data_IF_655348846599
#
_entry.id   IF_655348846599
#
_cell.length_a   1.000
_cell.length_b   1.000
_cell.length_c   1.000
_cell.angle_alpha   90.00
_cell.angle_beta   90.00
_cell.angle_gamma   90.00
#
_symmetry.space_group_name_H-M   'P 1'
#
loop_
_entity.id
_entity.type
_entity.pdbx_description
1 polymer ?
#
# COMPACT_ATOMS: atom_id res chain seq x y z
N UNK A 1 -26.99 55.17 27.43
CA UNK A 1 -25.85 54.06 27.43
C UNK A 1 -26.36 52.74 27.76
N UNK A 2 -27.74 52.74 26.86
CA UNK A 2 -27.57 51.03 26.93
C UNK A 2 -27.86 50.03 25.83
N UNK A 3 -27.16 50.20 24.74
CA UNK A 3 -27.17 49.45 23.52
C UNK A 3 -25.29 49.17 23.11
N UNK A 4 -25.04 49.63 24.04
CA UNK A 4 -23.53 49.00 23.79
C UNK A 4 -22.94 47.68 24.26
N UNK A 5 -23.43 47.27 25.69
CA UNK A 5 -23.09 46.26 26.80
C UNK A 5 -23.52 45.06 26.15
N UNK A 6 -24.79 45.05 25.38
CA UNK A 6 -24.89 43.79 24.53
C UNK A 6 -23.81 42.93 23.45
N UNK A 7 -23.63 43.84 22.58
CA UNK A 7 -22.67 43.08 21.89
C UNK A 7 -21.35 42.92 22.25
N UNK A 8 -21.10 43.45 22.90
CA UNK A 8 -19.49 42.61 24.31
C UNK A 8 -19.65 41.68 24.66
N UNK A 9 -21.42 41.31 25.43
CA UNK A 9 -20.87 40.10 26.15
C UNK A 9 -21.26 38.54 25.25
N UNK A 10 -22.03 39.05 24.10
CA UNK A 10 -21.85 38.13 22.93
C UNK A 10 -21.05 37.61 22.02
N UNK A 11 -20.07 39.04 22.10
CA UNK A 11 -18.64 38.36 21.44
C UNK A 11 -17.64 37.52 22.50
N UNK A 12 -17.42 38.27 23.40
CA UNK A 12 -16.76 37.17 25.26
C UNK A 12 -17.51 35.65 25.14
N UNK A 13 -18.53 35.49 24.80
CA UNK A 13 -18.87 33.97 25.06
C UNK A 13 -18.48 33.39 23.73
N UNK A 14 -18.57 34.07 22.12
CA UNK A 14 -18.18 33.45 21.36
C UNK A 14 -16.47 33.21 20.91
N UNK A 15 -15.67 34.03 21.95
CA UNK A 15 -14.44 34.21 22.37
C UNK A 15 -14.18 32.87 22.75
N UNK A 16 -14.80 32.46 24.03
CA UNK A 16 -15.01 31.80 25.50
C UNK A 16 -14.99 30.19 24.39
N UNK A 17 -15.94 29.95 23.43
CA UNK A 17 -16.60 29.15 22.75
C UNK A 17 -15.37 28.17 21.82
N UNK A 18 -15.14 29.33 20.97
CA UNK A 18 -13.63 29.06 20.43
C UNK A 18 -12.53 28.62 20.76
N UNK A 19 -12.59 28.94 22.09
CA UNK A 19 -11.33 28.43 22.52
C UNK A 19 -11.51 27.12 23.54
N UNK A 20 -12.31 26.68 24.23
CA UNK A 20 -12.68 25.83 24.67
C UNK A 20 -12.59 24.57 23.62
N UNK A 21 -13.09 25.10 22.02
CA UNK A 21 -13.43 24.20 20.91
C UNK A 21 -11.63 23.73 20.15
N UNK A 22 -10.69 24.73 20.27
CA UNK A 22 -9.41 24.91 20.11
C UNK A 22 -8.78 23.94 21.51
N UNK A 23 -8.99 24.23 22.48
CA UNK A 23 -8.16 23.07 23.71
C UNK A 23 -8.93 21.99 23.34
N UNK A 24 -10.00 21.64 23.17
CA UNK A 24 -9.95 20.14 22.66
C UNK A 24 -9.55 19.35 21.31
N UNK A 25 -9.34 20.32 21.08
CA UNK A 25 -8.80 19.56 19.40
C UNK A 25 -7.09 19.55 19.95
N UNK A 26 -6.92 20.13 20.59
CA UNK A 26 -5.63 20.47 21.51
C UNK A 26 -4.95 19.27 21.88
N UNK A 27 -6.42 18.95 22.76
CA UNK A 27 -6.08 17.71 23.90
C UNK A 27 -6.42 16.08 22.94
N UNK A 28 -7.25 16.42 22.33
CA UNK A 28 -7.72 14.99 21.46
C UNK A 28 -6.02 14.96 19.97
N UNK A 29 -5.56 15.90 19.77
CA UNK A 29 -4.51 15.67 19.15
C UNK A 29 -3.26 15.54 20.20
N UNK A 30 -2.90 15.84 21.30
CA UNK A 30 -2.09 15.12 22.49
C UNK A 30 -2.48 14.31 22.97
N UNK A 31 -3.76 13.53 23.28
CA UNK A 31 -4.02 11.50 22.91
C UNK A 31 -3.33 11.28 22.18
N UNK A 32 -3.64 11.58 20.90
CA UNK A 32 -3.35 10.85 19.72
C UNK A 32 -1.58 10.45 19.93
N UNK A 33 -0.68 11.79 19.91
CA UNK A 33 0.93 12.23 20.14
C UNK A 33 0.74 11.17 21.54
N UNK A 34 0.59 10.64 22.54
CA UNK A 34 1.03 10.08 23.75
C UNK A 34 0.25 8.73 23.00
N UNK A 35 -0.68 8.15 22.42
CA UNK A 35 -0.77 7.29 22.00
C UNK A 35 0.00 6.53 20.68
N UNK A 36 0.66 7.07 19.89
CA UNK A 36 1.81 7.11 19.12
C UNK A 36 2.82 6.64 19.76
N UNK A 37 3.26 7.42 21.01
CA UNK A 37 4.37 7.61 21.64
C UNK A 37 4.44 6.14 22.41
N UNK A 38 3.42 5.69 22.91
CA UNK A 38 3.05 4.22 23.68
C UNK A 38 2.70 2.72 22.52
N UNK A 39 2.49 3.06 21.35
CA UNK A 39 2.82 2.21 20.56
C UNK A 39 4.32 1.98 20.09
N UNK A 40 5.25 3.27 20.30
CA UNK A 40 6.33 3.14 19.74
C UNK A 40 7.37 2.41 21.19
N UNK A 41 6.80 2.47 23.02
CA UNK A 41 7.48 2.05 23.48
C UNK A 41 7.46 0.50 23.06
N UNK A 42 6.34 -0.35 23.28
CA UNK A 42 6.27 -1.54 23.31
C UNK A 42 6.70 -1.96 22.29
N UNK A 43 7.28 -1.23 20.81
CA UNK A 43 7.90 -2.63 19.62
C UNK A 43 9.44 -2.35 20.15
N UNK A 44 10.55 -1.82 21.65
CA UNK A 44 11.64 -2.35 21.86
C UNK A 44 12.04 -3.89 21.28
N UNK A 45 12.15 -4.72 21.09
CA UNK A 45 13.14 -6.12 21.16
C UNK A 45 14.04 -5.73 22.50
N UNK A 46 13.92 -6.96 23.42
CA UNK A 46 14.57 -6.80 24.71
C UNK A 46 16.42 -6.51 24.28
N UNK A 47 16.59 -5.73 25.09
CA UNK A 47 17.55 -5.16 25.80
C UNK A 47 18.23 -6.12 26.82
N UNK A 48 18.94 -7.57 26.42
CA UNK A 48 19.93 -8.21 27.50
C UNK A 48 20.54 -7.51 28.09
N UNK A 49 20.99 -7.02 29.25
CA UNK A 49 21.92 -6.28 30.03
C UNK A 49 23.05 -7.12 30.44
N UNK A 50 24.05 -6.43 29.43
CA UNK A 50 25.56 -6.80 29.22
C UNK A 50 26.03 -6.12 30.47
N UNK A 51 26.70 -6.89 31.59
CA UNK A 51 27.07 -6.54 32.92
C UNK A 51 28.58 -6.21 32.28
N UNK A 52 29.11 -5.10 32.92
CA UNK A 52 30.48 -4.83 32.89
C UNK A 52 30.79 -3.87 34.22
N UNK A 53 32.15 -4.57 33.94
CA UNK A 53 33.31 -4.07 35.24
C UNK A 53 33.55 -4.61 36.27
N UNK A 54 34.52 -5.23 36.60
CA UNK A 54 35.61 -5.00 37.80
C UNK A 54 36.37 -6.25 38.30
N UNK A 55 37.35 -6.84 38.10
CA UNK A 55 38.86 -6.24 38.01
C UNK A 55 40.02 -6.92 38.45
N UNK A 56 40.67 -7.10 37.90
CA UNK A 56 42.23 -7.90 38.05
C UNK A 56 42.70 -8.89 38.65
N UNK A 57 43.84 -9.42 38.20
CA UNK A 57 45.14 -10.21 38.39
C UNK A 57 44.95 -11.84 38.73
N UNK A 58 45.83 -12.58 37.99
CA UNK A 58 47.46 -12.38 37.59
C UNK A 58 47.76 -13.42 37.38
N UNK A 59 49.27 -13.85 36.66
CA UNK A 59 50.01 -15.16 36.69
C UNK A 59 49.73 -16.55 36.76
N UNK A 60 50.69 -17.04 36.17
CA UNK A 60 51.26 -18.16 36.83
C UNK A 60 51.06 -19.64 35.98
N UNK A 61 51.94 -20.51 35.05
CA UNK A 61 52.13 -22.14 35.43
C UNK A 61 51.49 -22.74 34.34
N UNK A 62 52.16 -23.77 33.32
CA UNK A 62 53.28 -24.40 33.44
C UNK A 62 52.25 -26.14 33.87
N UNK A 63 53.00 -26.99 33.10
CA UNK A 63 53.06 -28.52 33.03
C UNK A 63 51.30 -28.86 32.80
N UNK A 64 51.71 -29.93 31.30
CA UNK A 64 52.31 -31.77 31.66
C UNK A 64 51.50 -32.19 32.62
N UNK A 65 51.40 -33.59 31.60
CA UNK A 65 51.75 -34.13 30.38
C UNK A 65 50.66 -35.75 29.76
N UNK A 66 50.93 -36.13 29.09
CA UNK A 66 51.04 -37.91 28.72
C UNK A 66 49.87 -38.87 28.93
N UNK A 67 49.49 -39.56 27.99
CA UNK A 67 48.91 -41.30 27.96
C UNK A 67 47.70 -41.20 28.00
N UNK A 68 46.98 -42.12 27.03
CA UNK A 68 47.76 -43.42 26.30
C UNK A 68 46.46 -44.49 26.07
N UNK A 69 46.72 -44.98 24.82
CA UNK A 69 46.16 -45.72 23.97
C UNK A 69 44.52 -46.75 24.40
N UNK A 70 43.87 -46.85 23.50
CA UNK A 70 43.66 -48.68 23.17
C UNK A 70 42.21 -49.35 23.21
N UNK A 71 42.03 -49.19 21.75
CA UNK A 71 41.30 -50.63 21.28
C UNK A 71 40.01 -50.73 21.59
N UNK A 72 39.24 -51.98 20.70
CA UNK A 72 39.34 -52.07 19.71
C UNK A 72 38.20 -53.22 19.81
N UNK A 73 37.71 -53.25 18.28
CA UNK A 73 36.52 -54.26 18.09
C UNK A 73 35.07 -54.46 18.65
N UNK A 74 34.52 -54.95 17.52
CA UNK A 74 33.77 -55.51 15.95
C UNK A 74 33.23 -56.26 16.57
N UNK A 75 32.67 -56.64 14.90
CA UNK A 75 31.47 -57.55 14.45
C UNK A 75 30.11 -56.93 14.60
N UNK A 76 29.18 -56.78 13.20
CA UNK A 76 28.54 -58.09 12.56
C UNK A 76 27.03 -58.35 12.40
N UNK A 77 26.82 -58.46 11.40
CA UNK A 77 27.01 -59.61 9.90
C UNK A 77 25.75 -59.07 9.14
N UNK A 78 25.83 -59.71 8.25
CA UNK A 78 24.68 -59.64 6.74
C UNK A 78 23.94 -59.02 6.45
N UNK A 79 24.35 -58.83 4.95
CA UNK A 79 24.19 -59.91 4.01
C UNK A 79 23.26 -59.28 2.30
N UNK A 80 22.99 -59.35 1.04
CA UNK A 80 24.74 -59.37 0.59
C UNK A 80 23.45 -60.47 -0.20
N UNK A 81 22.75 -60.20 -2.19
CA UNK A 81 23.26 -60.56 -2.91
C UNK A 81 22.40 -59.70 -4.24
N UNK A 82 23.12 -59.38 -5.19
CA UNK A 82 23.70 -59.93 -6.24
C UNK A 82 22.66 -60.22 -7.67
N UNK A 83 23.18 -59.54 -9.04
CA UNK A 83 24.49 -59.81 -9.49
C UNK A 83 23.87 -59.68 -11.22
N UNK A 84 24.65 -59.82 -12.00
CA UNK A 84 24.39 -60.12 -13.66
C UNK A 84 23.84 -59.28 -14.37
N UNK A 85 23.73 -58.11 -15.68
CA UNK A 85 24.96 -58.60 -16.72
C UNK A 85 24.77 -58.46 -18.53
N UNK A 86 25.17 -58.00 -18.58
CA UNK A 86 25.59 -57.94 -20.55
C UNK A 86 24.89 -57.54 -21.64
N UNK A 87 25.46 -57.19 -22.48
CA UNK A 87 25.63 -56.63 -24.08
C UNK A 87 24.81 -55.37 -24.42
N UNK A 88 25.63 -54.29 -25.11
CA UNK A 88 26.41 -54.82 -26.15
C UNK A 88 25.52 -53.63 -27.25
N UNK A 89 26.07 -53.09 -28.13
CA UNK A 89 27.76 -52.84 -28.67
C UNK A 89 27.56 -52.80 -30.32
N UNK A 90 27.87 -51.77 -30.85
CA UNK A 90 28.22 -51.13 -32.34
C UNK A 90 27.83 -49.70 -32.55
N UNK A 91 28.98 -48.52 -33.40
CA UNK A 91 29.87 -48.91 -33.67
C UNK A 91 29.61 -47.13 -34.35
N UNK A 92 30.54 -46.10 -34.93
CA UNK A 92 31.79 -46.31 -34.55
C UNK A 92 32.14 -45.65 -35.98
N UNK A 93 33.50 -44.58 -35.74
CA UNK A 93 34.11 -43.64 -36.84
C UNK A 93 33.57 -42.01 -37.11
N UNK A 94 34.11 -40.93 -37.15
CA UNK A 94 35.11 -41.02 -36.44
C UNK A 94 36.17 -39.42 -36.34
N UNK A 95 37.11 -38.94 -35.90
CA UNK A 95 38.10 -37.87 -36.44
C UNK A 95 37.63 -36.44 -36.44
N UNK A 96 38.19 -35.48 -35.64
CA UNK A 96 39.61 -34.90 -35.54
C UNK A 96 39.86 -33.94 -34.67
N UNK A 97 40.96 -33.46 -34.05
CA UNK A 97 41.13 -32.79 -33.05
C UNK A 97 40.88 -30.99 -33.55
N UNK A 98 40.95 -30.86 -32.45
CA UNK A 98 41.97 -30.74 -30.97
C UNK A 98 42.07 -28.89 -30.61
N UNK A 99 42.51 -28.84 -29.26
CA UNK A 99 43.47 -28.05 -28.83
C UNK A 99 43.04 -26.96 -28.98
N UNK A 100 42.64 -25.49 -28.09
CA UNK A 100 42.97 -25.80 -26.69
C UNK A 100 43.12 -23.89 -26.50
N UNK A 101 43.24 -23.27 -25.26
CA UNK A 101 43.02 -23.41 -24.08
C UNK A 101 43.25 -22.81 -23.10
N UNK A 102 43.14 -23.06 -21.82
CA UNK A 102 42.71 -22.30 -20.82
C UNK A 102 43.39 -20.77 -20.26
N UNK A 103 43.16 -20.16 -19.26
CA UNK A 103 43.28 -19.79 -18.23
C UNK A 103 43.06 -17.78 -18.55
N UNK A 104 42.35 -16.78 -18.00
CA UNK A 104 42.89 -15.56 -17.26
C UNK A 104 44.18 -15.13 -16.54
N UNK A 105 44.51 -14.35 -15.63
CA UNK A 105 43.99 -12.88 -15.95
C UNK A 105 44.69 -11.82 -15.61
N UNK A 106 44.01 -10.77 -15.37
CA UNK A 106 44.63 -9.18 -14.70
C UNK A 106 45.99 -9.16 -14.83
N UNK A 107 45.87 -7.92 -15.40
CA UNK A 107 47.00 -6.68 -15.43
C UNK A 107 47.36 -5.72 -15.78
N UNK A 108 47.00 -4.32 -15.92
CA UNK A 108 47.37 -2.97 -15.01
C UNK A 108 48.21 -2.48 -16.81
N UNK A 109 47.30 -1.26 -16.51
CA UNK A 109 48.10 0.34 -16.34
C UNK A 109 48.14 0.94 -17.89
N UNK A 110 48.46 2.50 -17.63
CA UNK A 110 48.72 3.62 -18.23
C UNK A 110 48.95 3.99 -19.67
N UNK A 111 48.00 4.93 -19.71
CA UNK A 111 48.55 6.48 -20.16
C UNK A 111 48.24 6.43 -21.59
N UNK A 112 47.50 7.94 -22.14
CA UNK A 112 47.58 8.50 -23.21
C UNK A 112 46.34 9.38 -23.39
N UNK A 113 46.12 10.86 -22.60
CA UNK A 113 46.13 11.88 -23.78
C UNK A 113 45.39 12.43 -24.81
N UNK A 114 44.99 13.28 -24.97
CA UNK A 114 43.86 14.32 -24.64
C UNK A 114 43.42 14.82 -25.69
N UNK A 115 42.48 15.82 -25.85
CA UNK A 115 41.99 16.68 -27.17
C UNK A 115 40.55 17.21 -26.55
N UNK A 116 40.34 18.42 -26.16
CA UNK A 116 39.33 19.01 -25.88
C UNK A 116 38.82 20.28 -27.23
N UNK A 117 37.87 20.43 -27.55
CA UNK A 117 37.13 21.24 -28.19
C UNK A 117 35.68 20.92 -28.37
N UNK A 118 34.66 21.47 -28.68
CA UNK A 118 34.11 22.75 -28.41
C UNK A 118 32.88 23.25 -28.90
N UNK A 119 31.71 22.32 -28.47
CA UNK A 119 30.44 23.05 -28.54
C UNK A 119 29.76 23.90 -30.53
N UNK A 120 28.25 23.88 -30.99
CA UNK A 120 27.18 23.14 -29.76
C UNK A 120 26.34 22.84 -30.96
N UNK A 121 25.29 22.53 -30.54
CA UNK A 121 23.74 22.04 -30.87
C UNK A 121 23.43 20.64 -31.71
N UNK A 122 22.34 20.56 -30.88
CA UNK A 122 21.37 19.04 -31.55
C UNK A 122 20.34 18.63 -30.92
N UNK A 123 19.53 19.85 -30.41
CA UNK A 123 18.20 19.04 -29.76
C UNK A 123 17.07 18.15 -31.08
N UNK A 124 16.83 17.21 -30.95
CA UNK A 124 15.97 16.68 -31.73
C UNK A 124 15.33 14.90 -31.52
N UNK A 125 14.95 14.83 -30.42
CA UNK A 125 14.69 13.66 -30.44
C UNK A 125 13.68 13.55 -28.90
N UNK A 126 12.00 13.78 -29.30
CA UNK A 126 10.89 14.05 -29.10
C UNK A 126 10.29 12.79 -28.31
N UNK A 127 10.58 12.65 -27.34
CA UNK A 127 9.57 11.72 -26.50
C UNK A 127 8.32 12.65 -26.02
N UNK A 128 7.11 12.64 -26.25
CA UNK A 128 6.12 13.11 -26.34
C UNK A 128 6.06 12.98 -24.56
N UNK A 129 5.71 13.95 -23.68
CA UNK A 129 5.40 14.38 -22.60
C UNK A 129 5.25 15.82 -22.01
N UNK A 130 4.41 15.80 -20.82
CA UNK A 130 3.75 16.98 -20.44
C UNK A 130 5.10 17.92 -19.90
N UNK A 131 5.28 18.71 -20.27
CA UNK A 131 6.88 19.58 -19.90
C UNK A 131 5.89 20.15 -18.65
N UNK A 132 6.97 20.19 -17.40
CA UNK A 132 6.41 20.60 -16.69
C UNK A 132 6.58 22.21 -16.79
N UNK A 133 5.28 23.28 -16.68
CA UNK A 133 5.65 24.88 -16.66
C UNK A 133 4.75 25.49 -17.58
N UNK A 134 3.62 24.63 -18.01
CA UNK A 134 2.54 24.84 -18.70
C UNK A 134 1.56 25.15 -17.57
N UNK A 135 0.83 26.51 -18.20
CA UNK A 135 -0.67 26.60 -17.36
C UNK A 135 -1.60 25.64 -17.37
N UNK A 136 -1.93 25.11 -16.26
CA UNK A 136 -2.61 23.86 -16.64
C UNK A 136 -4.04 24.42 -15.86
N UNK A 137 -5.00 24.38 -16.43
CA UNK A 137 -6.41 24.45 -15.92
C UNK A 137 -6.81 23.25 -14.82
N UNK A 138 -6.74 23.68 -13.47
CA UNK A 138 -7.73 22.52 -12.66
C UNK A 138 -9.07 22.91 -12.30
N UNK A 139 -10.19 21.56 -12.71
CA UNK A 139 -11.24 21.80 -12.78
C UNK A 139 -11.68 20.54 -12.18
N UNK A 140 -13.10 21.14 -10.55
CA UNK A 140 -13.36 20.16 -9.44
C UNK A 140 -13.86 19.04 -11.02
N UNK A 141 -14.12 17.67 -10.34
CA UNK A 141 -14.65 16.36 -10.87
C UNK A 141 -16.31 16.49 -10.30
N UNK A 142 -16.96 15.50 -11.21
CA UNK A 142 -18.14 15.02 -10.52
C UNK A 142 -18.06 14.24 -8.93
N UNK A 143 -16.87 13.99 -8.90
CA UNK A 143 -16.68 13.60 -7.32
C UNK A 143 -15.95 14.35 -6.04
N UNK A 144 -16.78 14.73 -5.30
CA UNK A 144 -15.94 15.15 -4.03
C UNK A 144 -14.26 14.98 -4.09
N UNK A 145 -13.63 16.10 -4.14
CA UNK A 145 -12.50 15.53 -3.61
C UNK A 145 -11.50 16.14 -4.87
N UNK A 146 -12.41 14.91 -6.38
CA UNK A 146 -11.17 14.77 -6.88
C UNK A 146 -11.18 16.03 -8.12
N UNK A 147 -10.22 16.02 -9.04
CA UNK A 147 -10.11 17.19 -9.62
C UNK A 147 -9.40 16.47 -10.96
N UNK A 148 -10.07 17.29 -12.30
CA UNK A 148 -9.65 16.95 -13.81
C UNK A 148 -8.57 18.26 -13.74
N UNK A 149 -7.30 17.74 -14.23
CA UNK A 149 -6.20 19.05 -14.91
C UNK A 149 -6.79 18.83 -16.76
N UNK A 150 -6.73 19.56 -16.83
CA UNK A 150 -7.24 20.18 -18.72
C UNK A 150 -5.95 20.22 -19.25
N UNK A 151 -5.55 19.40 -20.40
CA UNK A 151 -4.35 19.97 -20.73
C UNK A 151 -3.95 19.55 -22.32
N UNK A 152 -2.73 19.10 -23.11
CA UNK A 152 -2.96 18.57 -23.92
C UNK A 152 -3.67 16.46 -24.18
N UNK A 153 -3.28 16.35 -22.84
CA UNK A 153 -4.30 15.22 -22.59
C UNK A 153 -4.56 15.38 -20.75
N UNK A 154 -5.84 15.47 -20.77
CA UNK A 154 -6.76 15.17 -19.72
C UNK A 154 -5.96 13.87 -18.65
N UNK A 155 -5.52 14.57 -17.26
CA UNK A 155 -5.35 14.02 -16.41
C UNK A 155 -6.06 14.21 -14.85
N UNK A 156 -6.51 12.95 -14.34
CA UNK A 156 -7.05 12.89 -13.01
C UNK A 156 -5.98 13.12 -12.12
N UNK A 157 -6.41 14.40 -11.18
CA UNK A 157 -5.53 14.97 -10.07
C UNK A 157 -6.06 14.90 -8.75
N UNK A 158 -5.63 15.04 -7.95
CA UNK A 158 -5.80 14.94 -6.41
C UNK A 158 -5.39 16.06 -5.53
N UNK A 159 -5.92 16.91 -4.68
CA UNK A 159 -4.89 17.79 -3.58
C UNK A 159 -4.23 16.89 -2.90
N UNK A 160 -3.16 17.62 -2.70
CA UNK A 160 -2.10 16.40 -1.90
C UNK A 160 -2.33 17.33 -0.83
N UNK A 161 -2.00 16.16 0.48
CA UNK A 161 -2.26 16.85 1.76
C UNK A 161 -0.61 17.02 2.19
N UNK A 162 -0.08 16.72 1.69
CA UNK A 162 1.89 16.80 2.12
C UNK A 162 2.43 16.94 1.35
N UNK A 163 2.23 18.54 0.85
CA UNK A 163 2.60 19.76 0.44
C UNK A 163 4.43 19.15 -0.07
N UNK A 164 4.86 19.24 -1.25
CA UNK A 164 6.37 18.86 -1.46
C UNK A 164 7.19 17.44 -1.64
N UNK A 165 6.19 16.61 -1.55
CA UNK A 165 6.20 14.98 -1.27
C UNK A 165 5.76 14.42 -2.15
N UNK A 166 6.13 13.53 -2.62
CA UNK A 166 5.69 12.72 -3.72
C UNK A 166 6.02 10.95 -3.15
N UNK A 167 4.89 10.66 -3.44
CA UNK A 167 4.84 9.09 -2.96
C UNK A 167 5.64 7.97 -3.75
N UNK A 168 5.05 8.32 -4.97
CA UNK A 168 5.94 6.96 -6.11
C UNK A 168 6.80 7.39 -6.70
N UNK A 169 6.71 8.72 -6.92
CA UNK A 169 7.49 9.21 -8.13
C UNK A 169 6.90 10.33 -8.83
N UNK A 170 4.99 10.49 -8.96
CA UNK A 170 3.80 10.76 -9.64
C UNK A 170 4.19 12.03 -9.37
N UNK A 171 3.77 12.61 -11.09
CA UNK A 171 3.71 13.95 -11.40
C UNK A 171 2.73 14.75 -10.25
N UNK A 172 3.48 15.77 -10.37
CA UNK A 172 2.78 16.99 -9.30
C UNK A 172 2.61 18.42 -9.80
N UNK A 173 1.21 19.20 -9.44
CA UNK A 173 1.33 20.35 -10.36
C UNK A 173 1.15 21.04 -9.19
N UNK A 174 1.68 22.23 -9.13
CA UNK A 174 1.62 23.70 -8.24
C UNK A 174 0.53 24.39 -9.07
N UNK A 175 -0.12 24.98 -8.23
CA UNK A 175 -1.14 25.85 -8.48
C UNK A 175 -0.85 26.55 -7.58
N UNK A 176 -0.70 27.99 -7.79
CA UNK A 176 -0.60 29.34 -6.69
C UNK A 176 -1.94 30.02 -6.75
N UNK A 177 -2.65 29.53 -5.70
CA UNK A 177 -4.20 30.37 -5.79
C UNK A 177 -4.24 31.53 -4.73
N UNK A 178 -3.52 32.61 -4.69
CA UNK A 178 -3.34 33.87 -3.83
C UNK A 178 -1.91 33.46 -3.46
N UNK A 179 -2.15 33.77 -2.09
CA UNK A 179 -0.91 33.32 -1.13
C UNK A 179 -0.75 31.79 -0.08
N UNK A 180 -1.94 30.94 -0.77
CA UNK A 180 -1.78 29.57 -0.97
C UNK A 180 -0.81 28.74 -1.83
N UNK A 181 0.23 28.17 -1.66
CA UNK A 181 0.64 26.92 -2.78
C UNK A 181 -0.20 25.80 -2.60
N UNK A 182 -0.88 25.45 -3.67
CA UNK A 182 -1.45 24.01 -3.65
C UNK A 182 -1.08 23.51 -4.48
N UNK A 183 -0.70 21.86 -3.82
CA UNK A 183 0.04 21.07 -5.05
C UNK A 183 -1.19 19.82 -5.11
N UNK A 184 -1.61 19.80 -6.26
CA UNK A 184 -1.76 18.35 -7.28
C UNK A 184 -1.00 17.67 -7.42
N UNK A 185 -1.56 16.30 -7.32
CA UNK A 185 -0.79 14.53 -7.59
C UNK A 185 -1.96 14.32 -8.49
N UNK A 186 -1.38 13.62 -9.46
CA UNK A 186 -1.57 12.90 -10.65
C UNK A 186 -2.22 11.74 -10.21
N UNK A 187 -3.13 11.04 -10.75
CA UNK A 187 -3.76 9.64 -10.24
C UNK A 187 -3.39 9.10 -11.60
N UNK A 188 -2.40 7.73 -11.44
CA UNK A 188 -2.75 7.05 -12.59
C UNK A 188 -3.67 5.62 -12.75
N UNK A 189 -4.75 5.73 -13.95
CA UNK A 189 -5.60 4.80 -13.63
C UNK A 189 -5.37 3.32 -14.04
N UNK A 190 -3.56 3.53 -14.67
CA UNK A 190 -2.60 1.65 -14.98
C UNK A 190 -2.37 1.22 -13.98
N UNK A 191 -2.47 2.57 -12.34
CA UNK A 191 -2.02 1.97 -11.03
C UNK A 191 -3.38 1.09 -10.32
N UNK A 192 -4.48 2.11 -10.88
CA UNK A 192 -5.03 2.40 -9.41
C UNK A 192 -6.65 2.01 -9.84
N UNK A 193 -7.67 1.35 -9.42
CA UNK A 193 -8.47 0.44 -10.46
C UNK A 193 -9.51 1.49 -9.30
N UNK A 194 -9.39 2.10 -8.52
CA UNK A 194 -10.36 3.23 -7.74
C UNK A 194 -10.54 4.43 -9.05
N UNK A 195 -9.13 4.70 -9.58
CA UNK A 195 -9.05 5.31 -10.41
C UNK A 195 -9.65 5.40 -11.78
N UNK A 196 -9.38 3.97 -12.34
CA UNK A 196 -9.79 3.31 -13.58
C UNK A 196 -11.63 3.29 -12.86
N UNK A 197 -12.31 2.92 -12.32
CA UNK A 197 -13.75 3.28 -12.03
C UNK A 197 -14.25 4.52 -12.01
N UNK A 198 -12.80 5.61 -11.56
CA UNK A 198 -13.89 6.74 -11.41
C UNK A 198 -13.95 7.28 -13.23
N UNK A 199 -12.53 7.15 -14.13
CA UNK A 199 -12.34 7.49 -15.25
C UNK A 199 -13.70 6.77 -16.24
N UNK A 200 -13.63 5.55 -15.92
CA UNK A 200 -14.94 4.86 -16.61
C UNK A 200 -16.14 5.19 -16.47
N UNK A 201 -16.45 5.98 -15.34
CA UNK A 201 -17.73 6.46 -15.48
C UNK A 201 -18.51 5.88 -14.17
N UNK A 202 -18.02 6.00 -13.23
CA UNK A 202 -18.79 5.18 -11.89
C UNK A 202 -19.42 6.47 -11.30
N UNK A 203 -20.90 5.95 -11.04
CA UNK A 203 -21.75 6.86 -10.66
C UNK A 203 -21.87 7.37 -8.87
N UNK A 204 -21.57 6.34 -8.24
CA UNK A 204 -20.71 7.57 -6.56
C UNK A 204 -20.08 6.87 -6.98
N UNK A 205 -18.45 6.40 -5.66
CA UNK A 205 -17.84 6.08 -5.29
C UNK A 205 -18.15 6.34 -3.68
N UNK A 206 -18.74 6.96 -2.75
CA UNK A 206 -19.27 7.42 -1.99
C UNK A 206 -18.17 7.63 -1.24
N UNK A 207 -16.99 7.89 -1.42
CA UNK A 207 -15.74 8.47 -0.72
C UNK A 207 -15.61 9.80 -0.89
N UNK A 208 -16.26 10.82 -0.07
CA UNK A 208 -16.20 12.52 0.29
C UNK A 208 -15.36 12.69 1.29
N UNK A 209 -14.96 14.22 0.94
CA UNK A 209 -14.02 14.65 2.45
C UNK A 209 -14.79 14.18 3.52
N UNK A 210 -14.13 14.29 4.72
CA UNK A 210 -14.69 13.82 5.91
C UNK A 210 -15.52 12.43 6.49
N UNK A 211 -15.60 11.63 5.59
CA UNK A 211 -15.50 10.45 5.79
C UNK A 211 -15.05 9.13 6.16
N UNK A 212 -14.88 8.42 6.63
CA UNK A 212 -14.79 7.15 7.30
C UNK A 212 -14.38 5.96 6.37
N UNK A 213 -12.87 5.79 5.36
CA UNK A 213 -12.48 4.36 4.87
C UNK A 213 -12.18 4.08 5.29
N UNK A 214 -12.29 2.15 4.86
CA UNK A 214 -11.80 0.92 5.53
C UNK A 214 -11.17 0.69 4.56
N UNK A 215 -10.03 0.51 3.60
CA UNK A 215 -9.00 0.18 2.69
C UNK A 215 -8.89 -1.38 2.92
N UNK A 216 -9.48 -2.45 2.17
CA UNK A 216 -8.60 -3.82 2.13
C UNK A 216 -7.88 -4.36 1.45
N UNK A 217 -7.01 -4.59 1.53
CA UNK A 217 -5.59 -4.71 0.48
C UNK A 217 -5.05 -3.42 -0.11
N UNK A 218 -4.09 -2.95 1.12
CA UNK A 218 -3.14 -1.39 1.11
C UNK A 218 -2.23 -1.42 0.65
N UNK A 219 -1.72 -2.70 0.57
CA UNK A 219 -0.26 -3.53 -0.25
C UNK A 219 1.01 -2.39 0.04
N UNK A 220 1.12 -1.57 -0.70
CA UNK A 220 2.22 -0.51 -0.28
C UNK A 220 2.01 1.01 -0.40
N UNK A 221 0.66 1.08 -0.49
CA UNK A 221 -0.06 2.64 0.07
C UNK A 221 -0.74 3.37 -1.06
N UNK A 222 -0.05 2.98 -2.25
CA UNK A 222 -0.12 4.07 -3.57
C UNK A 222 -1.27 4.60 -3.89
N UNK A 223 -2.48 3.74 -4.06
CA UNK A 223 -3.74 4.25 -3.60
C UNK A 223 -4.20 4.74 -2.55
N UNK A 224 -3.91 3.67 -1.63
CA UNK A 224 -4.53 4.77 -0.57
C UNK A 224 -4.18 6.14 0.08
N UNK A 225 -2.74 6.52 -0.43
CA UNK A 225 -2.39 7.97 0.02
C UNK A 225 -3.69 8.68 -1.42
N UNK A 226 -4.16 8.28 -2.34
CA UNK A 226 -4.81 9.09 -3.02
C UNK A 226 -6.59 9.03 -2.38
N UNK A 227 -6.88 8.03 -1.70
CA UNK A 227 -8.02 7.95 -0.96
C UNK A 227 -7.96 8.85 0.04
N UNK A 228 -6.55 8.90 0.88
CA UNK A 228 -6.68 9.68 1.72
C UNK A 228 -6.63 11.36 1.70
N UNK A 229 -6.13 11.54 0.02
CA UNK A 229 -5.80 12.91 0.08
C UNK A 229 -7.66 13.41 -0.42
N UNK A 230 -8.17 12.65 -0.92
CA UNK A 230 -9.70 13.24 -1.01
C UNK A 230 -10.11 12.99 -0.07
N UNK A 231 -10.24 12.11 0.61
CA UNK A 231 -11.27 12.25 2.55
C UNK A 231 -10.79 13.43 3.42
N UNK A 232 -8.97 13.45 3.04
CA UNK A 232 -8.97 15.20 3.77
C UNK A 232 -8.60 14.70 4.87
N UNK A 233 -8.33 16.18 5.92
CA UNK A 233 -7.18 15.73 6.99
C UNK A 233 -8.73 15.77 8.21
N UNK A 234 -10.20 15.79 7.92
CA UNK A 234 -11.36 15.94 9.03
C UNK A 234 -11.55 14.25 9.38
N UNK A 235 -11.75 13.39 7.88
CA UNK A 235 -11.74 11.55 7.71
C UNK A 235 -10.80 10.80 8.28
N UNK A 236 -10.80 9.63 7.84
CA UNK A 236 -10.06 8.70 8.11
C UNK A 236 -9.81 7.55 7.27
N UNK A 237 -8.72 6.76 7.13
CA UNK A 237 -8.53 5.55 6.34
C UNK A 237 -7.63 4.54 7.09
N UNK A 238 -8.39 3.68 7.27
CA UNK A 238 -8.04 2.55 8.07
C UNK A 238 -7.53 1.85 6.64
N UNK A 239 -6.45 1.44 7.05
CA UNK A 239 -5.69 0.81 5.88
C UNK A 239 -5.50 -0.82 6.04
N UNK A 240 -5.95 -1.63 5.77
CA UNK A 240 -5.63 -3.14 6.09
C UNK A 240 -4.35 -3.50 5.30
N UNK A 241 -3.35 -4.51 5.83
CA UNK A 241 -2.40 -5.23 4.94
C UNK A 241 -2.09 -6.28 5.61
N UNK A 242 -1.99 -7.34 4.64
CA UNK A 242 -1.51 -8.66 5.28
C UNK A 242 0.13 -8.82 5.24
N UNK A 243 0.71 -8.36 4.17
CA UNK A 243 2.57 -8.49 4.02
C UNK A 243 2.76 -7.64 4.51
N UNK A 244 3.89 -7.91 5.63
CA UNK A 244 4.82 -7.13 6.11
C UNK A 244 5.97 -6.67 5.12
N UNK A 245 6.44 -6.59 4.17
CA UNK A 245 7.05 -5.92 3.16
C UNK A 245 6.22 -5.37 2.86
N UNK A 246 4.76 -5.16 2.25
CA UNK A 246 4.19 -3.94 1.64
C UNK A 246 3.62 -2.91 3.29
N UNK A 247 3.40 -3.83 3.93
CA UNK A 247 3.39 -3.36 5.32
C UNK A 247 3.77 -2.06 5.66
N UNK A 248 5.74 -2.61 5.30
CA UNK A 248 6.83 -1.20 6.21
C UNK A 248 6.87 0.20 4.84
N UNK A 249 6.11 -0.35 3.79
CA UNK A 249 5.90 1.02 2.73
C UNK A 249 4.66 1.69 2.91
N UNK A 250 3.78 1.20 3.78
CA UNK A 250 3.00 1.84 3.97
C UNK A 250 2.16 2.35 4.94
N UNK A 251 3.52 2.10 6.11
CA UNK A 251 3.66 2.84 6.97
C UNK A 251 4.51 4.10 6.63
N UNK A 252 5.36 3.91 5.81
CA UNK A 252 6.36 5.15 5.87
C UNK A 252 4.98 6.09 5.36
N UNK A 253 4.10 5.80 4.27
CA UNK A 253 3.08 6.87 3.60
C UNK A 253 2.22 7.38 5.16
N UNK A 254 2.16 6.23 5.77
CA UNK A 254 1.02 6.39 7.18
C UNK A 254 1.80 7.57 7.56
N UNK A 255 3.59 7.38 8.31
CA UNK A 255 3.93 8.53 9.14
C UNK A 255 4.02 9.66 8.64
N UNK A 256 3.72 9.88 7.49
CA UNK A 256 3.74 11.39 6.84
C UNK A 256 2.21 11.88 6.51
N UNK A 257 1.49 11.06 6.51
CA UNK A 257 -0.06 11.29 6.32
C UNK A 257 -0.76 10.86 7.47
N UNK A 258 -0.98 11.78 8.11
CA UNK A 258 -1.74 11.44 9.79
C UNK A 258 -3.23 10.71 10.04
N UNK A 259 -3.68 11.22 8.45
CA UNK A 259 -4.79 10.42 8.89
C UNK A 259 -5.50 9.06 8.25
N UNK A 260 -3.93 8.07 7.94
CA UNK A 260 -3.75 7.23 7.82
C UNK A 260 -3.64 6.38 9.10
N UNK A 261 -4.26 4.94 9.40
CA UNK A 261 -3.87 4.35 10.53
C UNK A 261 -3.60 2.83 9.84
N UNK A 262 -2.12 2.15 9.82
CA UNK A 262 -1.71 1.68 9.00
C UNK A 262 -2.42 0.21 9.90
N UNK A 263 -3.03 -0.69 9.34
CA UNK A 263 -3.86 -2.26 9.88
C UNK A 263 -2.36 -2.85 9.33
N UNK A 264 -1.31 -3.57 10.07
CA UNK A 264 -0.61 -5.02 9.36
C UNK A 264 -0.75 -6.10 9.80
N UNK A 265 -2.64 -6.66 9.60
CA UNK A 265 -3.24 -7.82 10.13
C UNK A 265 -4.07 -8.51 8.93
N UNK A 266 -4.32 -9.66 8.87
CA UNK A 266 -5.00 -10.37 8.05
C UNK A 266 -6.63 -10.32 7.93
N UNK A 267 -6.91 -9.74 7.19
CA UNK A 267 -8.39 -9.16 6.50
C UNK A 267 -9.47 -10.06 6.95
N UNK A 268 -8.83 -11.58 6.80
CA UNK A 268 -10.03 -12.75 7.18
C UNK A 268 -10.46 -12.92 8.59
N UNK A 269 -9.80 -11.94 9.77
CA UNK A 269 -9.89 -11.96 10.78
C UNK A 269 -10.24 -10.65 11.63
N UNK A 270 -11.25 -10.14 11.29
CA UNK A 270 -11.87 -8.84 11.81
C UNK A 270 -11.75 -8.51 13.36
N UNK A 271 -11.78 -9.80 13.93
CA UNK A 271 -11.52 -9.72 15.68
C UNK A 271 -10.11 -9.35 15.95
N UNK A 272 -9.59 -9.56 15.18
CA UNK A 272 -7.53 -9.08 15.91
C UNK A 272 -7.59 -7.32 16.03
N UNK A 273 -8.36 -6.78 15.00
CA UNK A 273 -8.33 -5.12 14.91
C UNK A 273 -9.21 -4.38 15.47
N UNK A 274 -10.39 -5.55 16.02
CA UNK A 274 -11.84 -4.48 16.25
C UNK A 274 -11.13 -3.74 17.13
N UNK A 275 -10.66 -3.76 18.11
CA UNK A 275 -9.98 -2.46 18.89
C UNK A 275 -9.33 -0.86 18.28
N UNK A 276 -8.53 -0.89 16.89
CA UNK A 276 -8.44 -0.29 15.89
C UNK A 276 -9.76 0.33 15.37
N UNK A 277 -10.33 0.03 14.84
CA UNK A 277 -11.14 0.30 13.80
C UNK A 277 -12.62 0.10 14.45
N UNK A 278 -12.72 1.90 14.54
CA UNK A 278 -14.68 2.20 14.50
C UNK A 278 -15.62 2.12 13.24
N UNK A 279 -16.51 2.75 13.74
CA UNK A 279 -17.43 2.14 12.32
C UNK A 279 -16.98 3.25 11.18
N UNK A 280 -17.04 2.69 10.26
CA UNK A 280 -17.16 3.49 9.23
C UNK A 280 -18.21 3.77 7.86
N UNK A 281 -17.77 4.17 6.93
CA UNK A 281 -18.91 4.58 6.18
C UNK A 281 -18.54 4.38 5.07
N UNK A 282 -17.11 3.85 4.34
CA UNK A 282 -17.52 2.97 3.04
C UNK A 282 -16.38 2.19 3.48
N UNK A 283 -16.31 1.11 2.40
CA UNK A 283 -15.40 -0.11 2.29
C UNK A 283 -14.99 -0.01 0.96
N UNK A 284 -13.69 -0.35 1.06
CA UNK A 284 -13.12 -0.16 -0.58
C UNK A 284 -12.17 -1.98 -0.88
N UNK A 285 -12.72 -2.42 -1.77
CA UNK A 285 -12.03 -3.84 -1.07
C UNK A 285 -11.04 -4.19 -2.65
N UNK A 286 -9.46 -4.56 -2.58
CA UNK A 286 -8.94 -4.28 -3.57
C UNK A 286 -8.25 -5.39 -3.35
N UNK A 287 -8.52 -6.70 -2.86
CA UNK A 287 -8.18 -7.91 -2.49
C UNK A 287 -8.34 -9.34 -3.42
N UNK A 288 -7.13 -9.77 -3.79
CA UNK A 288 -7.14 -10.63 -5.15
C UNK A 288 -7.11 -12.27 -4.30
N UNK A 289 -8.34 -12.33 -3.89
CA UNK A 289 -8.73 -13.91 -3.04
C UNK A 289 -10.06 -14.21 -3.79
N UNK A 290 -9.72 -15.42 -3.52
CA UNK A 290 -11.09 -16.69 -4.37
C UNK A 290 -12.14 -16.19 -3.14
N UNK A 291 -11.95 -15.79 -1.74
CA UNK A 291 -13.00 -15.55 -0.80
C UNK A 291 -13.12 -14.05 -0.73
N UNK A 292 -13.12 -13.63 -1.39
CA UNK A 292 -13.06 -12.03 -1.38
C UNK A 292 -14.80 -11.52 -0.93
N UNK A 293 -15.60 -11.50 -1.45
CA UNK A 293 -17.13 -11.70 -0.99
C UNK A 293 -17.40 -12.09 0.31
N UNK A 294 -16.55 -13.16 0.99
CA UNK A 294 -16.72 -13.53 2.22
C UNK A 294 -15.87 -12.59 3.21
N UNK A 295 -14.47 -12.36 2.84
CA UNK A 295 -13.64 -11.09 3.30
C UNK A 295 -14.08 -9.69 3.82
N UNK A 296 -15.01 -9.50 2.74
CA UNK A 296 -16.08 -8.11 2.45
C UNK A 296 -16.65 -7.93 3.21
N UNK A 297 -17.79 -8.79 3.63
CA UNK A 297 -18.80 -9.58 4.57
C UNK A 297 -18.76 -9.55 5.43
N UNK A 298 -17.72 -9.95 6.63
CA UNK A 298 -16.95 -9.88 7.60
C UNK A 298 -16.79 -8.91 8.34
N UNK A 299 -15.84 -8.12 7.04
CA UNK A 299 -15.49 -6.71 7.70
C UNK A 299 -16.28 -5.60 7.94
N UNK A 300 -18.08 -5.96 6.51
CA UNK A 300 -18.90 -5.25 6.77
C UNK A 300 -19.60 -5.35 7.89
N UNK A 301 -19.68 -6.41 8.27
CA UNK A 301 -20.27 -6.71 9.76
C UNK A 301 -19.93 -6.30 10.89
N UNK A 302 -18.74 -6.25 11.30
CA UNK A 302 -18.38 -5.74 12.22
C UNK A 302 -17.76 -4.24 12.02
N UNK A 303 -17.70 -3.21 10.88
CA UNK A 303 -17.32 -1.96 10.64
C UNK A 303 -18.04 -1.43 10.15
N UNK A 304 -19.23 -1.66 8.48
CA UNK A 304 -19.42 -1.20 7.83
C UNK A 304 -20.82 -0.21 8.95
N UNK A 305 -21.28 0.58 8.57
CA UNK A 305 -22.58 1.13 9.32
C UNK A 305 -23.58 0.68 8.19
N UNK A 306 -24.77 0.83 8.99
CA UNK A 306 -26.24 0.35 8.22
C UNK A 306 -26.26 1.29 7.56
N UNK A 307 -26.84 1.04 6.20
CA UNK A 307 -26.83 1.78 5.01
C UNK A 307 -25.64 2.32 4.45
N UNK A 308 -24.27 2.25 4.81
CA UNK A 308 -22.62 2.71 4.43
C UNK A 308 -22.89 1.80 3.25
N UNK A 309 -21.66 2.41 2.55
CA UNK A 309 -21.44 1.97 0.92
C UNK A 309 -20.10 0.62 0.93
N UNK A 310 -20.08 -0.07 0.44
CA UNK A 310 -19.02 -0.63 -0.55
C UNK A 310 -18.58 -0.74 -1.70
N UNK A 311 -17.04 -0.96 -2.08
CA UNK A 311 -16.89 -1.00 -3.18
C UNK A 311 -15.67 -1.92 -3.51
N UNK A 312 -15.98 -3.09 -4.74
CA UNK A 312 -15.33 -4.09 -4.72
C UNK A 312 -14.96 -4.19 -6.11
N UNK A 313 -13.23 -4.41 -5.92
CA UNK A 313 -12.93 -4.47 -7.28
C UNK A 313 -12.33 -6.18 -7.55
N UNK A 314 -13.31 -6.82 -8.63
CA UNK A 314 -12.98 -7.98 -8.66
C UNK A 314 -12.17 -8.55 -9.84
N UNK A 315 -12.05 -9.28 -9.74
CA UNK A 315 -10.47 -9.70 -10.85
C UNK A 315 -10.99 -11.35 -11.41
N UNK A 316 -11.61 -11.47 -12.20
CA UNK A 316 -12.19 -12.65 -12.61
C UNK A 316 -10.85 -14.09 -12.51
N UNK A 317 -10.04 -13.68 -12.80
CA UNK A 317 -8.79 -14.69 -13.25
C UNK A 317 -8.31 -14.75 -11.66
N UNK A 318 -8.61 -14.09 -10.50
CA UNK A 318 -8.09 -14.11 -9.35
C UNK A 318 -8.74 -15.17 -8.48
N UNK A 319 -10.47 -15.43 -8.77
CA UNK A 319 -11.52 -16.16 -8.16
C UNK A 319 -11.59 -17.56 -9.46
N UNK A 320 -11.57 -17.30 -10.18
CA UNK A 320 -11.36 -18.57 -11.48
C UNK A 320 -10.87 -18.63 -12.27
N UNK A 321 -9.82 -18.98 -12.73
CA UNK A 321 -8.99 -18.72 -13.71
C UNK A 321 -9.54 -19.41 -15.20
N UNK A 322 -10.73 -20.71 -15.07
CA UNK A 322 -11.51 -21.19 -16.09
C UNK A 322 -12.57 -21.16 -16.10
N UNK A 323 -13.67 -20.68 -15.79
CA UNK A 323 -14.43 -19.80 -15.61
C UNK A 323 -14.37 -18.23 -17.17
N UNK A 324 -15.52 -17.95 -17.15
CA UNK A 324 -15.60 -16.86 -18.27
C UNK A 324 -16.01 -15.46 -17.45
N UNK A 325 -15.44 -14.70 -17.27
CA UNK A 325 -15.47 -13.36 -16.63
C UNK A 325 -16.72 -12.64 -16.32
N UNK A 326 -17.89 -13.28 -17.10
CA UNK A 326 -19.09 -12.33 -16.70
C UNK A 326 -19.88 -13.63 -15.82
N UNK A 327 -19.52 -14.89 -15.78
CA UNK A 327 -20.15 -15.78 -14.72
C UNK A 327 -19.65 -15.77 -13.61
N UNK A 328 -18.58 -15.18 -13.51
CA UNK A 328 -17.41 -14.88 -12.03
C UNK A 328 -17.99 -13.90 -11.20
N UNK A 329 -18.34 -12.91 -12.55
CA UNK A 329 -19.21 -11.56 -11.81
C UNK A 329 -20.24 -11.84 -10.93
N UNK A 330 -21.42 -12.67 -12.07
CA UNK A 330 -22.65 -12.83 -11.65
C UNK A 330 -22.57 -13.96 -10.23
N UNK A 331 -21.73 -14.69 -10.62
CA UNK A 331 -21.74 -15.52 -9.01
C UNK A 331 -20.96 -14.17 -7.89
N UNK A 332 -20.28 -13.64 -8.01
CA UNK A 332 -20.10 -13.11 -6.72
C UNK A 332 -20.66 -12.26 -6.38
N UNK A 333 -22.09 -11.37 -7.66
CA UNK A 333 -22.77 -10.45 -6.82
C UNK A 333 -24.03 -11.20 -6.42
N UNK A 334 -24.33 -12.44 -6.89
CA UNK A 334 -25.05 -13.80 -5.82
C UNK A 334 -24.50 -13.88 -4.17
N UNK A 335 -23.12 -13.99 -4.67
CA UNK A 335 -23.07 -14.25 -2.89
C UNK A 335 -22.96 -13.26 -2.06
N UNK A 336 -22.69 -12.02 -2.79
CA UNK A 336 -22.72 -10.69 -2.08
C UNK A 336 -24.56 -10.46 -1.57
N UNK A 337 -25.19 -10.99 -2.43
CA UNK A 337 -26.76 -11.26 -2.02
C UNK A 337 -26.84 -11.82 -0.97
N UNK A 338 -26.45 -13.19 -0.32
CA UNK A 338 -26.80 -13.78 0.70
C UNK A 338 -25.68 -13.01 2.17
N UNK A 339 -24.93 -12.36 1.78
CA UNK A 339 -24.82 -11.58 2.92
C UNK A 339 -25.06 -10.07 3.57
N UNK A 340 -26.51 -9.52 3.06
CA UNK A 340 -27.25 -8.45 3.02
C UNK A 340 -26.63 -7.72 2.69
N UNK A 341 -25.41 -8.01 1.07
CA UNK A 341 -24.61 -6.38 0.59
C UNK A 341 -25.68 -6.29 -0.68
N UNK A 342 -26.32 -5.16 -0.94
CA UNK A 342 -27.28 -4.92 -2.03
C UNK A 342 -25.94 -4.28 -3.63
N UNK A 343 -25.90 -4.73 -4.60
CA UNK A 343 -24.86 -4.00 -5.21
C UNK A 343 -25.66 -3.23 -6.24
N UNK A 344 -25.53 -1.87 -6.72
CA UNK A 344 -26.48 -1.24 -7.03
C UNK A 344 -25.29 -0.87 -8.39
N UNK A 345 -24.48 -0.54 -8.39
CA UNK A 345 -24.10 -0.55 -10.21
C UNK A 345 -22.69 -1.46 -10.20
N UNK A 346 -22.45 -2.11 -11.62
CA UNK A 346 -21.40 -2.51 -12.06
C UNK A 346 -20.37 -2.29 -13.29
N UNK A 347 -19.12 -1.90 -13.25
CA UNK A 347 -18.94 -1.76 -14.06
C UNK A 347 -16.95 -2.09 -14.54
N UNK A 348 -17.23 -2.48 -15.77
CA UNK A 348 -15.72 -3.64 -16.31
C UNK A 348 -14.61 -2.43 -16.68
N UNK A 349 -13.50 -2.42 -15.56
CA UNK A 349 -12.31 -1.66 -16.22
C UNK A 349 -11.58 -1.13 -17.37
N UNK A 350 -12.00 -2.00 -18.20
CA UNK A 350 -11.65 -2.02 -19.78
C UNK A 350 -12.03 -0.36 -20.23
N UNK A 351 -10.29 0.17 -20.29
CA UNK A 351 -9.38 -0.52 -21.28
C UNK A 351 -8.37 -0.64 -20.16
N UNK A 352 -8.65 0.06 -18.64
CA UNK A 352 -7.30 0.15 -18.09
C UNK A 352 -6.84 -1.24 -17.28
N UNK A 353 -7.29 -1.85 -16.95
CA UNK A 353 -7.47 -3.73 -16.41
C UNK A 353 -8.63 -5.03 -17.20
N UNK A 354 -7.94 -5.75 -18.15
CA UNK A 354 -8.46 -6.38 -18.66
C UNK A 354 -9.06 -7.74 -17.56
N UNK A 355 -10.61 -8.32 -17.62
CA UNK A 355 -10.75 -9.09 -16.21
C UNK A 355 -11.22 -8.61 -15.28
N UNK A 356 -11.32 -7.31 -15.03
CA UNK A 356 -11.58 -6.60 -14.11
C UNK A 356 -13.04 -5.76 -14.24
N UNK A 357 -14.21 -5.60 -12.87
CA UNK A 357 -14.76 -5.46 -12.83
C UNK A 357 -14.97 -4.65 -11.46
N UNK A 358 -15.53 -3.31 -11.27
CA UNK A 358 -15.85 -2.87 -10.22
C UNK A 358 -17.30 -2.74 -9.29
N UNK A 359 -17.84 -3.36 -8.38
CA UNK A 359 -18.91 -3.47 -7.87
C UNK A 359 -19.09 -2.28 -7.02
N UNK A 360 -19.98 -1.70 -6.94
CA UNK A 360 -20.55 -0.73 -6.03
C UNK A 360 -21.99 -0.78 -5.54
N UNK A 361 -22.00 -0.85 -3.90
CA UNK A 361 -23.38 -1.25 -3.42
C UNK A 361 -23.61 -0.97 -1.90
N UNK A 362 -24.87 -0.65 -1.11
CA UNK A 362 -25.26 -0.39 0.11
C UNK A 362 -24.81 -1.77 0.92
N UNK A 363 -24.66 -1.81 2.25
CA UNK A 363 -24.99 -2.49 3.58
C UNK A 363 -26.13 -2.25 3.88
N UNK A 364 -26.43 -3.48 4.03
CA UNK A 364 -28.13 -3.38 4.70
C UNK A 364 -28.83 -2.52 4.26
N UNK A 365 -29.46 -2.22 3.30
CA UNK A 365 -29.86 -1.20 2.42
C UNK A 365 -31.74 -1.04 3.36
N UNK A 366 -31.37 0.34 3.57
CA UNK A 366 -32.86 0.60 4.48
C UNK A 366 -34.27 0.18 3.65
N UNK A 367 -34.86 -0.37 4.37
CA UNK A 367 -36.19 -0.92 3.47
C UNK A 367 -36.87 0.56 2.55
N UNK A 368 -37.28 -0.21 1.59
CA UNK A 368 -37.81 1.63 0.32
C UNK A 368 -39.42 1.78 1.46
N UNK A 369 -39.46 3.14 1.73
CA UNK A 369 -40.34 3.50 2.15
C UNK A 369 -41.29 3.28 0.88
N UNK A 370 -42.83 2.58 1.16
CA UNK A 370 -44.00 2.18 0.02
C UNK A 370 -44.16 4.10 0.04
N UNK A 371 -44.07 4.65 -0.78
CA UNK A 371 -44.44 5.57 -1.44
C UNK A 371 -45.85 5.69 -1.57
#
# INVERSE_FOLDING_TARGET
MHSYTRTVSVCVRFRESRDKLKSDKAEESRVQRRFYHLIYINMKPGFSPRGDRGGRGGFGGRGGGRGGFGGRGGFGDRGGRGGFGDRGGRGGFGDRGGRGGFRSPDRGGFRGRGGGRGTPRGRGGGRGGFGAGRKVLVEPHRHEGVFICRGKEDALVTKNMVVGESVYGEKRINVEEGETKIEYRAWNPFRSKLAAAILGGVDQIHIKPGAKVMYLGAASGTTVSHVSDIVGPEGLVYAVEFSHRSGRDLLNVAKKRTNIIPIIEDARHPHKYRMLVGMVDVIFADVAQPDQTRIVALNAHNFLKNGGHFVISIKANCIDSTAAPEAVFAAEVKKMGAENMKPQEQLTLEPYERDHAVVVGIYRAPPKQKK
#
